data_IF_161840722236
#
_entry.id   IF_161840722236
#
_cell.length_a   1.000
_cell.length_b   1.000
_cell.length_c   1.000
_cell.angle_alpha   90.00
_cell.angle_beta   90.00
_cell.angle_gamma   90.00
#
_symmetry.space_group_name_H-M   'P 1'
#
loop_
_entity.id
_entity.type
_entity.pdbx_description
1 polymer ?
#
# COMPACT_ATOMS: atom_id res chain seq x y z
N UNK A 1 65.56 -29.74 -8.09
CA UNK A 1 66.24 -28.56 -7.28
C UNK A 1 66.33 -27.64 -8.26
N UNK A 2 66.39 -26.86 -8.38
CA UNK A 2 67.25 -25.15 -8.70
C UNK A 2 66.54 -24.13 -8.67
N UNK A 3 66.98 -23.17 -7.97
CA UNK A 3 66.22 -21.81 -7.16
C UNK A 3 66.50 -20.96 -8.68
N UNK A 4 65.21 -20.14 -9.46
CA UNK A 4 65.48 -18.67 -9.74
C UNK A 4 65.61 -17.59 -9.10
N UNK A 5 66.55 -16.63 -9.41
CA UNK A 5 66.61 -15.38 -8.76
C UNK A 5 65.55 -14.30 -9.13
N UNK A 6 65.28 -13.33 -8.20
CA UNK A 6 64.87 -12.16 -7.76
C UNK A 6 65.92 -11.03 -8.74
N UNK A 7 65.68 -9.99 -9.57
CA UNK A 7 66.41 -9.04 -9.88
C UNK A 7 65.23 -8.00 -10.39
N UNK A 8 65.39 -7.17 -9.06
CA UNK A 8 64.54 -5.63 -9.37
C UNK A 8 65.52 -4.73 -10.20
N UNK A 9 64.73 -4.20 -10.90
CA UNK A 9 64.80 -2.33 -11.82
C UNK A 9 64.19 -1.63 -11.30
N UNK A 10 64.77 -0.72 -10.40
CA UNK A 10 63.69 0.33 -10.25
C UNK A 10 64.20 1.52 -11.52
N UNK A 11 63.04 1.76 -11.79
CA UNK A 11 63.07 3.51 -12.96
C UNK A 11 62.16 4.52 -12.32
N UNK A 12 62.60 5.70 -11.86
CA UNK A 12 62.57 6.83 -11.48
C UNK A 12 61.66 7.65 -12.80
N UNK A 13 60.83 8.13 -12.85
CA UNK A 13 60.43 8.87 -13.73
C UNK A 13 59.59 10.02 -13.33
N UNK A 14 59.86 10.89 -13.26
CA UNK A 14 58.99 12.80 -12.85
C UNK A 14 58.05 12.60 -13.58
N UNK A 15 56.97 13.39 -12.88
CA UNK A 15 55.99 13.67 -13.46
C UNK A 15 55.49 14.88 -13.92
N UNK A 16 54.58 14.92 -14.18
CA UNK A 16 53.81 16.24 -15.33
C UNK A 16 52.25 15.89 -15.00
N UNK A 17 51.44 16.69 -13.92
CA UNK A 17 50.09 17.10 -13.46
C UNK A 17 48.99 17.19 -14.89
N UNK A 18 48.74 16.75 -15.04
CA UNK A 18 47.17 17.27 -16.45
C UNK A 18 45.78 16.33 -15.80
N UNK A 19 45.27 16.61 -14.71
CA UNK A 19 44.43 16.08 -14.12
C UNK A 19 43.17 16.68 -14.76
N UNK A 20 42.63 16.16 -15.54
CA UNK A 20 41.41 16.28 -16.60
C UNK A 20 39.84 16.31 -15.51
N UNK A 21 39.64 17.26 -14.51
CA UNK A 21 38.82 17.41 -14.14
C UNK A 21 37.67 16.84 -15.37
N UNK A 22 36.77 15.77 -14.98
CA UNK A 22 35.33 15.71 -15.53
C UNK A 22 34.50 16.37 -14.60
N UNK A 23 33.93 17.27 -14.77
CA UNK A 23 32.90 17.77 -13.91
C UNK A 23 31.52 17.04 -14.21
N UNK A 24 31.19 15.68 -13.34
CA UNK A 24 30.08 15.51 -13.28
C UNK A 24 29.27 16.46 -12.78
N UNK A 25 28.37 17.16 -13.78
CA UNK A 25 27.18 18.06 -13.28
C UNK A 25 26.26 16.79 -12.46
N UNK A 26 26.35 16.73 -11.07
CA UNK A 26 25.11 16.22 -10.45
C UNK A 26 24.43 17.10 -10.43
N UNK A 27 23.26 16.96 -10.94
CA UNK A 27 21.97 17.66 -10.54
C UNK A 27 21.47 17.16 -8.42
N UNK A 28 22.18 18.40 -8.03
CA UNK A 28 22.06 18.19 -6.80
C UNK A 28 20.25 18.01 -6.73
N UNK A 29 19.53 17.12 -6.58
CA UNK A 29 18.34 17.41 -5.99
C UNK A 29 18.16 18.22 -5.02
N UNK A 30 17.11 19.07 -5.72
CA UNK A 30 16.83 20.77 -4.61
C UNK A 30 16.10 19.98 -3.55
N UNK A 31 16.93 20.49 -2.42
CA UNK A 31 15.83 19.62 -1.09
C UNK A 31 14.66 20.76 -0.88
N UNK A 32 13.59 20.02 -0.88
CA UNK A 32 12.24 20.46 -0.55
C UNK A 32 12.25 20.47 0.82
N UNK A 33 12.82 21.79 0.96
CA UNK A 33 13.43 22.30 2.26
C UNK A 33 11.99 22.99 3.35
N UNK A 34 10.83 23.37 2.72
CA UNK A 34 9.87 24.11 2.94
C UNK A 34 8.12 23.63 3.40
N UNK A 35 8.44 22.61 2.46
CA UNK A 35 7.02 22.01 1.97
C UNK A 35 5.98 23.01 2.06
N UNK A 36 6.04 24.27 0.72
CA UNK A 36 5.27 25.46 0.47
C UNK A 36 4.36 24.73 -1.11
N UNK A 37 4.70 23.93 -1.45
CA UNK A 37 4.02 23.57 -2.57
C UNK A 37 2.35 23.74 -2.77
N UNK A 38 1.82 24.19 -3.71
CA UNK A 38 0.39 24.00 -3.76
C UNK A 38 -0.57 22.76 -3.70
N UNK A 39 -2.07 23.01 -3.80
CA UNK A 39 -2.63 21.54 -3.96
C UNK A 39 -2.47 20.77 -5.20
N UNK A 40 -2.54 21.68 -5.92
CA UNK A 40 -2.15 21.14 -7.42
C UNK A 40 -1.38 20.28 -7.98
N UNK A 41 0.50 21.29 -7.28
CA UNK A 41 1.79 20.54 -7.17
C UNK A 41 1.62 19.23 -6.30
N UNK A 42 0.60 19.13 -5.46
CA UNK A 42 0.66 17.72 -4.66
C UNK A 42 -0.39 16.73 -5.54
N UNK A 43 -1.60 17.39 -6.34
CA UNK A 43 -2.41 16.35 -6.90
C UNK A 43 -2.29 15.93 -8.60
N UNK A 44 -1.67 17.25 -9.18
CA UNK A 44 -1.30 16.96 -10.45
C UNK A 44 -0.31 15.86 -10.93
N UNK A 45 -0.58 14.89 -11.57
CA UNK A 45 0.61 14.32 -12.63
C UNK A 45 1.61 14.56 -13.14
N UNK A 46 2.69 14.69 -12.47
CA UNK A 46 3.69 14.97 -12.69
C UNK A 46 4.33 14.53 -14.91
N UNK A 47 4.81 15.42 -15.67
CA UNK A 47 4.70 14.75 -17.22
C UNK A 47 5.86 13.79 -17.34
N UNK A 48 6.59 13.30 -16.07
CA UNK A 48 7.19 11.85 -16.05
C UNK A 48 7.70 12.12 -14.81
N UNK A 49 7.99 10.62 -14.14
CA UNK A 49 8.64 10.24 -13.49
C UNK A 49 9.83 9.76 -13.34
N UNK A 50 11.35 10.42 -13.07
CA UNK A 50 12.21 9.65 -13.50
C UNK A 50 13.02 8.95 -11.80
N UNK A 51 12.46 10.52 -11.11
CA UNK A 51 13.41 10.22 -9.69
C UNK A 51 13.61 8.35 -9.29
N UNK A 52 14.12 8.34 -7.93
CA UNK A 52 14.15 6.83 -7.18
C UNK A 52 12.72 6.85 -6.29
N UNK A 53 12.46 5.42 -6.09
CA UNK A 53 11.30 5.19 -5.24
C UNK A 53 11.21 5.32 -4.10
N UNK A 54 10.35 6.16 -3.74
CA UNK A 54 10.35 6.56 -2.31
C UNK A 54 10.80 8.09 -2.48
N UNK A 55 10.98 8.58 -3.65
CA UNK A 55 11.78 10.14 -3.60
C UNK A 55 10.56 11.35 -3.22
N UNK A 56 10.79 11.90 -2.21
CA UNK A 56 9.26 13.49 -1.84
C UNK A 56 9.64 14.57 -2.91
N UNK A 57 8.44 14.05 -3.75
CA UNK A 57 8.45 15.12 -5.08
C UNK A 57 8.05 16.84 -4.76
N UNK A 58 6.93 16.61 -3.94
CA UNK A 58 6.33 17.53 -3.66
C UNK A 58 6.09 17.71 -1.97
N UNK A 59 6.01 18.62 -1.27
CA UNK A 59 5.02 18.52 -0.27
C UNK A 59 4.49 19.93 0.26
N UNK A 60 3.52 19.98 0.98
CA UNK A 60 3.02 20.76 1.90
C UNK A 60 2.26 20.34 3.25
N UNK A 61 2.42 21.52 4.13
CA UNK A 61 1.73 21.65 5.69
C UNK A 61 0.34 21.59 5.49
N UNK A 62 -0.09 21.19 6.11
CA UNK A 62 -1.81 20.56 5.94
C UNK A 62 -2.30 20.30 7.36
N UNK A 63 -4.01 20.93 8.08
CA UNK A 63 -4.08 20.58 8.92
C UNK A 63 -5.66 19.34 8.92
N UNK A 64 -5.23 17.81 9.20
CA UNK A 64 -6.12 16.93 9.22
C UNK A 64 -7.13 17.09 10.37
N UNK A 65 -8.55 17.62 9.19
CA UNK A 65 -9.84 17.78 10.29
C UNK A 65 -10.36 16.96 10.67
N UNK A 66 -10.21 15.68 10.17
CA UNK A 66 -11.12 14.59 10.58
C UNK A 66 -10.60 13.85 11.16
N UNK A 67 -9.41 14.06 12.25
CA UNK A 67 -8.57 13.20 12.90
C UNK A 67 -8.85 13.73 14.43
N UNK A 68 -10.13 12.33 15.06
CA UNK A 68 -10.47 13.06 16.48
C UNK A 68 -10.04 13.43 17.48
N UNK A 69 -10.26 13.76 18.42
CA UNK A 69 -10.12 13.94 19.61
C UNK A 69 -8.60 14.88 19.83
N UNK A 70 -8.64 15.84 19.01
CA UNK A 70 -7.42 17.12 18.57
C UNK A 70 -6.40 16.68 18.99
N UNK A 71 -5.83 15.49 18.28
CA UNK A 71 -4.49 15.56 18.79
C UNK A 71 -3.45 16.47 18.35
N UNK A 72 -2.49 16.96 18.55
CA UNK A 72 -1.64 17.87 18.16
C UNK A 72 -0.47 17.33 17.49
N UNK A 73 -0.19 17.94 16.02
CA UNK A 73 0.53 17.16 15.65
C UNK A 73 1.43 18.14 14.34
N UNK A 74 2.31 17.77 13.66
CA UNK A 74 2.59 18.94 12.22
C UNK A 74 2.29 17.45 11.32
N UNK A 75 1.41 18.06 9.90
CA UNK A 75 0.90 17.05 9.10
C UNK A 75 1.73 17.63 7.82
N UNK A 76 1.70 17.12 6.59
CA UNK A 76 1.82 17.21 5.23
C UNK A 76 1.37 16.78 4.55
N UNK A 77 0.88 16.74 3.45
CA UNK A 77 0.41 15.99 1.79
C UNK A 77 1.49 16.46 0.99
N UNK A 78 1.50 15.07 0.56
CA UNK A 78 3.09 14.75 -0.01
C UNK A 78 2.49 13.95 -1.53
N UNK A 79 3.68 14.29 -2.63
CA UNK A 79 3.51 13.35 -3.91
C UNK A 79 5.10 13.32 -3.73
N UNK A 80 4.88 11.49 -3.96
CA UNK A 80 6.31 10.79 -4.09
C UNK A 80 6.25 9.78 -4.89
N UNK A 81 7.61 9.63 -5.85
CA UNK A 81 7.44 8.49 -6.81
C UNK A 81 7.35 7.03 -5.96
N UNK A 82 7.24 6.22 -6.95
CA UNK A 82 6.94 4.59 -7.18
C UNK A 82 6.47 3.92 -8.23
N UNK A 83 6.91 2.92 -8.13
CA UNK A 83 6.44 1.91 -9.43
C UNK A 83 5.26 0.91 -9.00
N UNK A 84 4.26 1.06 -10.26
CA UNK A 84 3.07 0.79 -10.65
C UNK A 84 3.67 -1.28 -10.94
N UNK A 85 2.45 -1.92 -11.19
CA UNK A 85 2.64 -3.09 -11.64
C UNK A 85 3.39 -3.67 -12.58
N UNK A 86 3.26 -2.87 -13.96
CA UNK A 86 3.76 -3.21 -14.82
C UNK A 86 5.19 -2.75 -14.68
N UNK A 87 6.19 -2.23 -13.96
CA UNK A 87 7.08 -1.93 -13.37
C UNK A 87 7.55 -0.56 -13.77
N UNK A 88 6.51 0.67 -14.22
CA UNK A 88 6.74 1.91 -14.40
C UNK A 88 6.61 2.83 -13.69
N UNK A 89 7.65 3.86 -13.41
CA UNK A 89 7.64 4.70 -12.63
C UNK A 89 6.55 5.82 -12.40
N UNK A 90 5.76 6.05 -11.32
CA UNK A 90 4.33 6.80 -11.13
C UNK A 90 4.60 7.58 -10.06
N UNK A 91 3.67 8.44 -10.03
CA UNK A 91 3.80 9.82 -8.82
C UNK A 91 2.60 9.44 -7.97
N UNK A 92 2.63 9.17 -6.60
CA UNK A 92 1.88 8.83 -5.47
C UNK A 92 1.31 10.02 -5.05
N UNK A 93 0.00 10.38 -4.41
CA UNK A 93 0.03 11.05 -3.32
C UNK A 93 -0.26 10.68 -1.85
N UNK A 94 -0.21 11.47 -0.69
CA UNK A 94 -0.46 10.61 0.44
C UNK A 94 0.17 11.63 1.72
N UNK A 95 0.03 11.21 3.29
CA UNK A 95 -0.57 12.47 4.27
C UNK A 95 0.95 11.79 5.21
N UNK A 96 1.50 12.56 5.66
CA UNK A 96 2.27 12.20 7.02
C UNK A 96 1.77 13.24 7.89
N UNK A 97 1.73 12.73 8.96
CA UNK A 97 1.67 12.77 10.27
C UNK A 97 2.38 12.56 11.65
N UNK A 98 2.99 13.59 11.89
CA UNK A 98 3.88 13.11 13.38
C UNK A 98 3.62 14.10 14.43
N UNK A 99 2.99 13.16 15.54
CA UNK A 99 2.64 13.82 16.59
C UNK A 99 3.44 14.59 17.20
N UNK A 100 3.14 16.01 18.07
CA UNK A 100 3.64 16.49 19.26
C UNK A 100 3.99 15.52 20.96
N UNK A 101 3.44 14.89 20.88
CA UNK A 101 3.65 13.52 21.42
C UNK A 101 4.83 12.77 21.76
N UNK A 102 5.31 12.63 22.96
CA UNK A 102 7.09 12.31 22.98
C UNK A 102 6.42 11.02 22.73
N UNK A 103 7.58 10.21 22.02
CA UNK A 103 7.25 8.53 21.90
C UNK A 103 8.53 7.89 23.12
N UNK A 104 7.82 7.32 24.00
CA UNK A 104 8.56 6.63 25.50
C UNK A 104 8.64 5.79 25.33
N UNK A 105 8.83 4.91 23.98
CA UNK A 105 9.05 3.93 24.03
C UNK A 105 10.85 3.54 23.76
N UNK A 106 11.13 2.60 23.28
CA UNK A 106 12.65 2.25 22.83
C UNK A 106 13.17 2.83 21.75
N UNK A 107 14.21 3.79 21.58
CA UNK A 107 15.11 4.14 20.23
C UNK A 107 14.31 5.75 19.66
N UNK A 108 14.43 5.49 18.64
CA UNK A 108 13.94 7.10 18.24
C UNK A 108 12.26 6.68 17.89
N UNK A 109 11.59 8.02 17.76
CA UNK A 109 9.93 7.85 16.89
C UNK A 109 9.84 6.62 16.12
N UNK A 110 8.81 5.88 16.06
CA UNK A 110 8.62 4.82 15.06
C UNK A 110 7.68 5.23 14.39
N UNK A 111 7.87 5.31 12.77
CA UNK A 111 6.56 5.66 11.64
C UNK A 111 5.17 4.04 11.44
N UNK A 112 4.59 4.37 11.20
CA UNK A 112 3.42 3.47 10.43
C UNK A 112 3.12 3.78 8.89
N UNK A 113 3.37 3.23 8.44
CA UNK A 113 3.17 3.27 6.93
C UNK A 113 1.59 2.68 6.97
N UNK A 114 0.75 3.96 6.39
CA UNK A 114 -0.79 3.37 6.51
C UNK A 114 -1.50 3.21 5.33
N UNK A 115 -2.38 2.03 4.98
CA UNK A 115 -3.29 1.80 3.85
C UNK A 115 -4.30 1.95 4.23
N UNK A 116 -5.16 2.80 3.82
CA UNK A 116 -6.85 2.45 4.28
C UNK A 116 -7.42 1.59 3.58
N UNK A 117 -8.58 1.17 3.65
CA UNK A 117 -9.76 0.36 3.42
C UNK A 117 -10.30 1.38 2.07
N UNK A 118 -11.71 0.46 1.48
CA UNK A 118 -11.48 1.06 0.29
C UNK A 118 -12.70 2.70 0.77
N UNK A 119 -12.01 3.34 -0.52
CA UNK A 119 -12.69 4.95 -0.53
C UNK A 119 -13.68 5.47 -1.85
N UNK A 120 -13.34 4.21 -2.81
CA UNK A 120 -13.70 4.36 -4.00
C UNK A 120 -12.79 4.88 -4.77
N UNK A 121 -12.83 4.92 -6.23
CA UNK A 121 -11.80 4.58 -7.47
C UNK A 121 -11.03 5.98 -7.51
N UNK A 122 -12.15 6.90 -7.38
CA UNK A 122 -11.72 8.35 -7.89
C UNK A 122 -11.04 9.35 -7.44
N UNK A 123 -10.45 9.93 -8.10
CA UNK A 123 -9.23 11.29 -7.59
C UNK A 123 -10.08 11.97 -6.37
N UNK A 124 -10.87 12.22 -6.45
CA UNK A 124 -11.60 12.84 -5.40
C UNK A 124 -11.90 12.17 -3.97
N UNK A 125 -11.49 10.94 -4.18
CA UNK A 125 -11.51 9.74 -2.85
C UNK A 125 -10.32 9.76 -2.15
N UNK A 126 -9.44 9.78 -2.47
CA UNK A 126 -8.07 9.79 -2.02
C UNK A 126 -7.97 10.25 -0.36
N UNK A 127 -7.41 9.36 0.50
CA UNK A 127 -7.66 9.81 1.80
C UNK A 127 -7.00 10.93 2.16
N UNK A 128 -5.84 11.46 1.84
CA UNK A 128 -5.00 12.37 2.05
C UNK A 128 -5.94 13.64 1.89
N UNK A 129 -7.17 13.59 1.03
CA UNK A 129 -8.23 14.73 0.54
C UNK A 129 -9.48 14.63 1.46
N UNK A 130 -9.70 13.36 1.90
CA UNK A 130 -10.42 13.09 3.01
C UNK A 130 -10.40 13.23 4.52
N UNK A 131 -9.34 13.00 4.62
CA UNK A 131 -8.78 13.15 6.12
C UNK A 131 -8.44 14.80 6.39
N UNK A 132 -8.15 15.33 5.43
CA UNK A 132 -7.98 16.94 5.31
C UNK A 132 -9.23 17.82 5.93
N UNK A 133 -10.36 17.32 5.19
CA UNK A 133 -11.55 17.73 5.09
C UNK A 133 -12.70 18.09 4.09
N UNK A 134 -11.68 17.02 3.00
CA UNK A 134 -13.17 17.25 1.64
C UNK A 134 -13.65 16.00 1.21
N UNK A 135 -14.60 15.30 0.81
CA UNK A 135 -15.33 14.82 0.42
C UNK A 135 -15.46 13.50 1.36
N UNK A 136 -16.15 13.82 2.31
CA UNK A 136 -16.19 12.81 3.54
C UNK A 136 -16.86 11.81 3.80
N UNK A 137 -16.16 10.58 3.37
CA UNK A 137 -16.41 9.30 3.91
C UNK A 137 -15.21 8.50 4.42
N UNK A 138 -14.22 8.79 4.49
CA UNK A 138 -13.37 8.16 5.21
C UNK A 138 -13.98 7.82 6.81
N UNK A 139 -13.55 6.36 7.30
CA UNK A 139 -13.62 6.06 8.64
C UNK A 139 -12.06 4.99 9.56
N UNK A 140 -11.05 6.11 9.09
CA UNK A 140 -10.30 5.32 9.97
C UNK A 140 -9.44 6.80 10.53
N UNK A 141 -10.33 7.89 10.35
CA UNK A 141 -9.29 8.83 11.47
C UNK A 141 -9.07 8.28 12.90
N UNK A 142 -10.16 7.48 13.71
CA UNK A 142 -9.67 6.61 14.94
C UNK A 142 -8.43 5.97 14.90
N UNK A 143 -8.21 5.19 13.76
CA UNK A 143 -7.10 4.66 13.64
C UNK A 143 -5.62 5.13 13.55
N UNK A 144 -5.38 6.69 13.12
CA UNK A 144 -4.54 7.34 12.37
C UNK A 144 -4.28 8.04 14.39
N UNK A 145 -5.65 8.31 14.87
CA UNK A 145 -5.58 9.09 16.46
C UNK A 145 -5.25 8.53 17.15
N UNK A 146 -5.41 6.61 16.79
CA UNK A 146 -4.38 6.60 18.53
C UNK A 146 -3.42 5.91 17.77
N UNK A 147 -2.71 5.59 17.08
CA UNK A 147 -0.92 5.93 16.85
C UNK A 147 -0.16 7.45 17.17
N UNK A 148 -1.05 8.40 16.91
CA UNK A 148 -0.35 9.41 17.18
C UNK A 148 -0.37 9.91 18.52
N UNK A 149 -1.72 9.67 19.13
CA UNK A 149 -1.70 9.37 20.58
C UNK A 149 -0.75 8.53 21.25
N UNK A 150 -0.31 7.38 20.65
CA UNK A 150 0.46 6.77 20.98
C UNK A 150 2.32 6.99 20.75
N UNK A 151 2.14 8.32 20.36
CA UNK A 151 3.62 9.00 19.73
C UNK A 151 4.03 8.22 19.14
N UNK A 152 3.38 7.46 18.09
CA UNK A 152 3.78 7.17 16.63
C UNK A 152 3.42 7.88 15.61
N UNK A 153 4.68 7.98 14.33
CA UNK A 153 4.55 8.80 13.78
C UNK A 153 3.34 8.14 12.43
N UNK A 154 2.52 8.79 11.55
CA UNK A 154 1.88 8.12 10.65
C UNK A 154 1.99 8.41 9.10
N UNK A 155 2.45 7.89 8.13
CA UNK A 155 2.76 7.80 6.29
C UNK A 155 1.61 6.95 5.63
N UNK A 156 0.81 8.03 6.03
CA UNK A 156 -0.65 7.10 5.08
C UNK A 156 -0.57 7.83 3.04
N UNK A 157 -0.62 6.37 2.81
CA UNK A 157 -0.64 6.69 1.30
C UNK A 157 -2.25 6.55 0.52
N UNK A 158 -2.08 7.19 -0.43
CA UNK A 158 -3.92 7.10 -0.87
C UNK A 158 -3.38 6.17 -2.49
N UNK A 159 -2.33 5.50 -2.85
CA UNK A 159 -2.23 4.39 -3.26
C UNK A 159 -1.85 5.02 -4.76
N UNK A 160 -1.60 4.17 -5.76
CA UNK A 160 -1.45 4.03 -7.37
C UNK A 160 -2.68 5.59 -7.52
N UNK A 161 -2.86 6.04 -8.90
CA UNK A 161 -4.16 6.08 -9.22
C UNK A 161 -5.59 7.58 -8.74
N UNK A 162 -4.41 7.72 -8.12
CA UNK A 162 -5.24 8.94 -6.77
C UNK A 162 -5.11 10.71 -7.72
N UNK A 163 -3.97 10.69 -8.80
CA UNK A 163 -3.62 12.31 -8.72
C UNK A 163 -5.21 12.34 -9.80
N UNK A 164 -4.75 13.65 -10.28
CA UNK A 164 -6.20 14.26 -11.31
C UNK A 164 -5.72 13.62 -12.89
N UNK A 165 -6.93 13.44 -12.93
CA UNK A 165 -7.38 12.44 -14.07
C UNK A 165 -6.86 10.90 -14.08
N UNK A 166 -6.81 10.34 -13.07
CA UNK A 166 -6.12 9.13 -12.98
C UNK A 166 -7.13 8.57 -12.21
N UNK A 167 -7.27 7.22 -12.68
CA UNK A 167 -7.96 6.14 -11.67
C UNK A 167 -7.25 4.93 -10.79
N UNK A 168 -7.72 4.80 -9.41
CA UNK A 168 -6.95 4.12 -8.56
C UNK A 168 -7.57 2.69 -9.50
N UNK A 169 -6.30 1.72 -9.53
CA UNK A 169 -6.61 0.40 -9.76
C UNK A 169 -6.82 -0.43 -8.35
N UNK A 170 -7.66 -0.56 -8.28
CA UNK A 170 -8.55 -0.97 -6.80
C UNK A 170 -8.15 -2.46 -6.97
N UNK A 171 -7.49 -2.88 -6.03
CA UNK A 171 -6.93 -4.41 -5.10
C UNK A 171 -5.49 -4.90 -5.99
N UNK A 172 -5.09 -4.12 -6.96
CA UNK A 172 -3.94 -4.16 -7.58
C UNK A 172 -2.63 -4.47 -6.60
N UNK A 173 -1.95 -5.64 -6.41
CA UNK A 173 -1.43 -6.32 -4.95
C UNK A 173 -0.21 -5.47 -4.97
N UNK A 174 0.60 -5.23 -6.30
CA UNK A 174 1.78 -4.85 -6.07
C UNK A 174 2.13 -3.36 -6.20
N UNK A 175 1.15 -2.68 -6.97
CA UNK A 175 0.05 -1.34 -6.52
C UNK A 175 0.82 -0.56 -5.60
N UNK A 176 -0.56 -1.45 -4.96
CA UNK A 176 -0.15 -0.88 -2.98
C UNK A 176 0.90 -1.44 -2.27
N UNK A 177 1.24 -2.45 -2.28
CA UNK A 177 2.57 -2.75 -1.55
C UNK A 177 3.47 -1.69 -1.89
N UNK A 178 4.13 -1.15 -3.24
CA UNK A 178 5.12 -0.54 -3.38
C UNK A 178 4.75 0.70 -3.08
N UNK A 179 3.43 1.91 -3.07
CA UNK A 179 3.04 3.08 -2.62
C UNK A 179 3.35 2.88 -0.99
N UNK A 180 2.80 1.91 -0.65
CA UNK A 180 2.93 1.55 1.07
C UNK A 180 4.47 1.42 1.80
N UNK A 181 5.15 0.80 0.70
CA UNK A 181 7.19 0.73 1.14
C UNK A 181 7.08 2.08 0.54
N UNK A 182 7.06 2.76 -0.54
CA UNK A 182 7.23 4.48 -0.45
C UNK A 182 7.20 5.47 -0.13
N UNK A 183 5.66 5.10 0.55
CA UNK A 183 5.63 6.67 1.76
C UNK A 183 6.45 6.40 2.74
N UNK A 184 6.50 5.33 3.21
CA UNK A 184 7.92 5.08 4.43
C UNK A 184 8.88 5.72 4.06
N UNK A 185 9.51 5.90 2.77
CA UNK A 185 10.18 6.36 2.21
C UNK A 185 10.85 7.50 2.39
N UNK A 186 9.45 7.83 1.89
CA UNK A 186 8.99 9.42 1.73
C UNK A 186 8.89 10.32 3.21
N UNK A 187 8.53 9.39 4.27
CA UNK A 187 8.24 10.07 5.98
C UNK A 187 9.50 10.59 6.22
N UNK A 188 11.24 9.88 5.37
CA UNK A 188 11.99 10.45 6.28
C UNK A 188 12.88 11.63 5.80
N UNK A 189 11.97 12.18 4.70
CA UNK A 189 12.70 13.67 3.67
C UNK A 189 11.61 14.79 3.91
N UNK A 190 10.38 14.48 4.80
CA UNK A 190 9.56 15.83 5.10
C UNK A 190 10.05 16.73 6.39
N UNK A 191 10.15 17.83 7.01
CA UNK A 191 10.64 18.58 7.33
C UNK A 191 10.49 18.19 8.90
N UNK A 192 10.53 17.56 9.46
CA UNK A 192 9.88 16.86 10.92
C UNK A 192 11.01 16.37 11.51
N UNK A 193 10.75 16.29 12.98
CA UNK A 193 12.26 16.66 13.68
C UNK A 193 12.14 14.60 13.87
N UNK A 194 12.90 13.76 14.19
CA UNK A 194 13.10 12.59 14.57
C UNK A 194 12.53 11.29 13.42
N UNK A 195 12.08 11.71 12.43
CA UNK A 195 12.47 10.69 11.29
C UNK A 195 13.40 10.50 10.39
N UNK A 196 14.09 9.23 10.36
CA UNK A 196 15.06 9.23 9.65
C UNK A 196 15.04 7.89 8.79
N UNK A 197 16.30 7.52 7.98
CA UNK A 197 16.28 6.14 7.24
C UNK A 197 16.45 4.79 8.05
N UNK A 198 16.83 5.49 9.57
CA UNK A 198 16.88 4.20 10.40
C UNK A 198 15.89 4.07 12.03
N UNK A 199 14.96 5.19 11.36
CA UNK A 199 13.77 4.47 11.76
C UNK A 199 12.95 3.32 11.65
N UNK A 200 12.27 2.66 12.26
CA UNK A 200 11.36 1.45 12.24
C UNK A 200 10.02 2.12 12.32
N UNK A 201 9.50 0.54 11.26
CA UNK A 201 7.96 0.71 10.30
C UNK A 201 7.40 0.17 10.63
N UNK A 202 6.16 0.28 10.91
CA UNK A 202 5.13 -0.63 11.11
C UNK A 202 4.11 -0.67 9.95
N UNK A 203 3.56 -1.68 9.46
CA UNK A 203 2.54 -1.78 8.55
C UNK A 203 1.02 -1.63 8.96
N UNK A 204 0.25 -1.12 8.95
CA UNK A 204 -1.24 -1.12 8.66
C UNK A 204 -2.24 -1.04 7.74
N UNK A 205 -2.88 -1.69 7.42
CA UNK A 205 -3.93 -2.08 6.77
C UNK A 205 -5.28 -2.39 7.43
N UNK A 206 -6.51 -2.13 6.52
CA UNK A 206 -7.55 -2.71 6.88
C UNK A 206 -8.59 -3.11 5.45
N UNK A 207 -9.09 -4.07 5.16
CA UNK A 207 -10.05 -4.26 3.91
C UNK A 207 -9.35 -4.31 3.01
N UNK A 208 -9.58 -3.54 1.67
CA UNK A 208 -8.41 -3.06 0.79
C UNK A 208 -7.05 -2.83 1.42
N UNK A 209 -7.26 -1.96 2.46
CA UNK A 209 -5.65 -1.80 3.12
C UNK A 209 -5.34 -2.85 3.40
N UNK A 210 -5.68 -4.18 4.27
CA UNK A 210 -5.61 -5.26 4.53
C UNK A 210 -4.65 -6.11 3.38
N UNK A 211 -5.21 -6.11 2.24
CA UNK A 211 -4.56 -6.79 1.08
C UNK A 211 -3.40 -5.65 0.60
N UNK A 212 -3.22 -4.36 0.59
CA UNK A 212 -2.02 -3.73 0.87
C UNK A 212 -1.17 -4.06 1.58
N UNK A 213 -1.41 -4.04 2.78
CA UNK A 213 -0.83 -4.57 4.01
C UNK A 213 0.06 -5.75 3.76
N UNK A 214 -0.20 -7.01 3.44
CA UNK A 214 0.32 -7.91 3.25
C UNK A 214 1.28 -8.20 2.50
N UNK A 215 0.73 -7.18 0.76
CA UNK A 215 1.61 -6.64 -0.19
C UNK A 215 3.37 -6.12 0.19
N UNK A 216 2.39 -5.14 0.91
CA UNK A 216 3.98 -4.58 1.10
C UNK A 216 4.39 -5.66 2.01
N UNK A 217 4.31 -6.15 3.38
CA UNK A 217 4.81 -7.37 3.93
C UNK A 217 5.52 -7.93 2.91
N UNK A 218 5.15 -8.69 1.82
CA UNK A 218 5.88 -9.84 0.82
C UNK A 218 6.32 -8.78 0.30
N UNK A 219 6.40 -7.52 -0.07
CA UNK A 219 7.35 -6.68 -0.77
C UNK A 219 8.46 -6.44 0.00
N UNK A 220 8.42 -6.30 0.80
CA UNK A 220 9.40 -5.45 1.68
C UNK A 220 10.89 -6.29 1.46
N UNK A 221 11.40 -7.38 1.43
CA UNK A 221 12.82 -7.44 1.34
C UNK A 221 13.23 -7.74 -0.08
N UNK A 222 12.39 -7.53 -0.71
CA UNK A 222 12.93 -7.66 -2.42
C UNK A 222 12.33 -6.19 -2.73
N UNK A 223 11.88 -5.08 -2.49
CA UNK A 223 11.67 -4.17 -2.79
C UNK A 223 11.99 -3.16 -2.40
N UNK A 224 11.76 -2.88 -0.57
CA UNK A 224 12.65 -2.04 0.35
C UNK A 224 13.17 -3.11 1.23
N UNK A 225 14.50 -3.40 0.99
CA UNK A 225 15.60 -3.96 2.31
C UNK A 225 16.11 -3.10 2.87
N UNK A 226 16.07 -2.13 2.74
CA UNK A 226 16.56 -0.77 3.82
C UNK A 226 15.68 -0.34 4.69
N UNK A 227 14.61 -0.65 4.79
CA UNK A 227 13.59 -0.28 5.49
C UNK A 227 13.50 -1.02 6.64
N UNK A 228 13.57 -1.14 8.21
CA UNK A 228 13.22 -1.62 9.26
C UNK A 228 11.88 -1.81 9.56
N UNK A 229 11.43 -2.89 8.89
CA UNK A 229 9.66 -3.32 9.49
C UNK A 229 10.35 -4.24 10.38
N UNK A 230 9.70 -3.35 11.50
CA UNK A 230 9.41 -4.36 12.96
C UNK A 230 8.35 -5.31 12.78
N UNK A 231 6.83 -4.75 11.97
CA UNK A 231 5.98 -5.70 11.92
C UNK A 231 4.85 -5.38 11.23
N UNK A 232 3.61 -5.91 11.16
CA UNK A 232 2.66 -5.64 9.78
C UNK A 232 1.56 -6.49 10.93
N UNK A 233 0.57 -5.52 10.37
CA UNK A 233 -0.69 -5.86 10.81
C UNK A 233 -2.02 -5.39 9.73
N UNK A 234 -3.18 -6.35 9.16
CA UNK A 234 -3.40 -6.51 8.25
C UNK A 234 -5.23 -7.28 8.63
N UNK A 235 -6.21 -6.24 8.63
CA UNK A 235 -7.38 -6.79 9.17
C UNK A 235 -8.61 -6.73 7.44
N UNK A 236 -9.38 -7.55 7.73
CA UNK A 236 -10.66 -8.02 6.77
C UNK A 236 -9.71 -8.12 5.67
N UNK A 237 -9.14 -9.01 5.53
CA UNK A 237 -7.85 -9.21 4.03
C UNK A 237 -8.89 -10.15 2.78
N UNK A 238 -9.10 -9.26 1.94
CA UNK A 238 -9.26 -9.94 0.64
C UNK A 238 -7.89 -10.41 0.16
N UNK A 239 -7.63 -11.99 0.87
CA UNK A 239 -6.67 -12.91 -0.05
C UNK A 239 -6.70 -13.43 -1.13
N UNK A 240 -7.65 -13.74 -1.94
CA UNK A 240 -7.74 -14.35 -2.81
C UNK A 240 -9.40 -13.32 -3.80
N UNK A 241 -8.81 -12.54 -4.72
CA UNK A 241 -10.02 -11.56 -5.24
C UNK A 241 -10.98 -12.60 -6.33
N UNK A 242 -10.88 -14.03 -6.74
CA UNK A 242 -12.12 -14.46 -7.35
C UNK A 242 -12.96 -15.12 -6.28
N UNK A 243 -12.48 -15.67 -4.79
CA UNK A 243 -13.38 -15.99 -3.96
C UNK A 243 -14.12 -14.47 -3.53
N UNK A 244 -13.23 -13.34 -3.05
CA UNK A 244 -13.82 -12.20 -2.56
C UNK A 244 -14.60 -11.68 -3.69
N UNK A 245 -14.61 -11.91 -5.44
CA UNK A 245 -15.71 -11.46 -6.01
C UNK A 245 -16.63 -12.26 -6.04
N UNK A 246 -16.83 -13.43 -5.71
CA UNK A 246 -17.75 -14.29 -5.59
C UNK A 246 -18.59 -13.76 -4.56
N UNK A 247 -18.32 -13.46 -3.78
CA UNK A 247 -18.86 -12.94 -2.20
C UNK A 247 -19.97 -12.13 -2.86
N UNK A 248 -19.04 -10.96 -3.73
CA UNK A 248 -19.44 -9.80 -4.02
C UNK A 248 -20.63 -9.85 -4.64
N UNK A 249 -20.97 -10.75 -5.76
CA UNK A 249 -21.37 -11.29 -7.02
C UNK A 249 -23.32 -11.35 -6.37
N UNK A 250 -23.90 -9.82 -7.04
CA UNK A 250 -25.51 -10.08 -6.59
C UNK A 250 -25.19 -10.00 -4.78
N UNK A 251 -24.54 -9.22 -4.11
CA UNK A 251 -24.48 -8.94 -2.51
C UNK A 251 -24.45 -6.95 -2.71
N UNK A 252 -24.98 -7.22 -1.42
CA UNK A 252 -25.38 -5.83 -0.72
C UNK A 252 -24.09 -4.60 -0.82
N UNK A 253 -22.61 -5.41 -1.68
CA UNK A 253 -21.19 -5.06 -1.85
C UNK A 253 -20.95 -5.19 -2.90
N UNK A 254 -21.67 -5.13 -4.29
CA UNK A 254 -21.60 -5.35 -5.47
C UNK A 254 -20.64 -4.58 -6.06
N UNK A 255 -20.87 -2.87 -5.75
CA UNK A 255 -20.04 -1.79 -6.03
C UNK A 255 -18.20 -2.07 -5.87
N UNK A 256 -17.89 -2.91 -4.82
CA UNK A 256 -16.62 -3.07 -5.11
C UNK A 256 -16.13 -3.81 -5.99
N UNK A 257 -16.93 -5.03 -6.33
CA UNK A 257 -16.77 -6.01 -7.56
C UNK A 257 -16.64 -4.93 -8.93
N UNK A 258 -17.39 -3.89 -9.16
CA UNK A 258 -17.53 -2.47 -10.01
C UNK A 258 -16.02 -2.12 -10.09
N UNK A 259 -15.68 -1.49 -8.55
CA UNK A 259 -14.67 -1.01 -8.33
C UNK A 259 -13.31 -1.65 -9.47
N UNK A 260 -13.62 -2.74 -8.37
CA UNK A 260 -12.26 -4.19 -8.76
C UNK A 260 -11.83 -4.70 -10.44
N UNK A 261 -13.12 -4.55 -11.23
CA UNK A 261 -13.31 -4.56 -12.88
C UNK A 261 -12.62 -3.48 -13.97
N UNK A 262 -13.02 -2.39 -12.56
CA UNK A 262 -12.48 -0.78 -13.20
C UNK A 262 -11.33 -1.12 -13.09
N UNK A 263 -10.46 -1.03 -11.83
CA UNK A 263 -8.86 -1.47 -11.64
C UNK A 263 -7.76 -2.30 -12.15
N UNK A 264 -9.03 -3.47 -12.62
CA UNK A 264 -8.28 -4.30 -13.45
C UNK A 264 -8.02 -3.77 -15.16
N UNK A 265 -9.11 -3.04 -15.25
CA UNK A 265 -9.11 -2.78 -16.93
C UNK A 265 -8.24 -1.56 -16.69
N UNK A 266 -8.11 -0.76 -15.54
CA UNK A 266 -7.09 0.40 -15.58
C UNK A 266 -5.52 -0.40 -15.38
N UNK A 267 -5.46 -1.08 -14.85
CA UNK A 267 -3.72 -1.55 -14.32
C UNK A 267 -3.48 -2.61 -15.69
N UNK A 268 -4.44 -2.99 -16.56
CA UNK A 268 -4.26 -3.58 -17.82
C UNK A 268 -5.02 -3.61 -18.88
N UNK A 269 -5.34 -2.28 -19.76
CA UNK A 269 -5.97 -1.73 -20.18
C UNK A 269 -6.29 -2.51 -21.90
N UNK A 270 -5.25 -3.56 -21.68
CA UNK A 270 -4.78 -4.55 -23.13
C UNK A 270 -5.74 -5.59 -22.86
N UNK A 271 -6.34 -6.33 -21.93
CA UNK A 271 -7.73 -6.60 -22.09
C UNK A 271 -8.51 -6.57 -22.26
N UNK A 272 -9.23 -7.07 -23.03
CA UNK A 272 -11.12 -7.19 -24.19
C UNK A 272 -11.79 -6.88 -23.06
N UNK A 273 -12.18 -6.40 -22.08
CA UNK A 273 -13.25 -6.42 -20.97
C UNK A 273 -14.57 -5.44 -21.73
N UNK A 274 -13.32 -3.88 -21.67
CA UNK A 274 -14.20 -3.44 -22.60
C UNK A 274 -14.93 -3.83 -23.64
N UNK A 275 -14.85 -4.67 -24.62
CA UNK A 275 -15.31 -4.82 -25.68
C UNK A 275 -16.84 -5.90 -25.45
N UNK A 276 -17.09 -6.61 -24.28
CA UNK A 276 -18.15 -7.11 -23.76
C UNK A 276 -19.42 -6.00 -22.66
N UNK A 277 -18.90 -5.06 -22.50
CA UNK A 277 -19.45 -3.97 -21.62
C UNK A 277 -20.72 -3.40 -22.30
N UNK A 278 -22.13 -3.59 -21.92
CA UNK A 278 -23.01 -3.45 -22.18
C UNK A 278 -23.45 -1.79 -22.01
N UNK A 279 -24.68 -1.28 -22.61
CA UNK A 279 -24.68 0.29 -22.02
C UNK A 279 -25.30 0.55 -20.55
N UNK A 280 -25.91 -0.28 -19.51
CA UNK A 280 -25.85 -0.19 -18.51
C UNK A 280 -24.57 -0.77 -17.63
N UNK A 281 -23.77 -1.26 -17.86
CA UNK A 281 -22.34 -1.19 -17.36
C UNK A 281 -21.50 0.07 -17.55
N UNK A 282 -21.31 0.50 -18.87
CA UNK A 282 -20.88 1.52 -19.76
C UNK A 282 -21.41 2.68 -18.40
N UNK A 283 -22.82 3.04 -18.31
CA UNK A 283 -23.15 3.35 -17.02
C UNK A 283 -22.69 3.83 -16.10
N UNK A 284 -22.25 1.91 -15.06
CA UNK A 284 -22.42 2.09 -14.12
C UNK A 284 -21.00 2.24 -13.79
N UNK A 285 -19.92 2.06 -14.91
CA UNK A 285 -17.96 2.67 -14.67
C UNK A 285 -18.40 4.39 -15.06
N UNK A 286 -18.95 4.78 -15.60
CA UNK A 286 -19.04 6.18 -15.55
C UNK A 286 -19.58 7.12 -13.77
N UNK A 287 -20.42 6.29 -13.44
CA UNK A 287 -20.80 6.51 -12.15
C UNK A 287 -19.79 6.25 -11.20
N UNK A 288 -19.82 4.75 -11.41
CA UNK A 288 -18.52 4.78 -10.10
C UNK A 288 -16.92 5.44 -9.94
N UNK A 289 -16.72 5.77 -11.43
CA UNK A 289 -15.47 6.74 -11.38
C UNK A 289 -15.30 8.50 -10.65
N UNK A 290 -17.11 8.34 -10.33
CA UNK A 290 -16.99 9.79 -9.76
C UNK A 290 -17.83 9.51 -8.34
N UNK A 291 -18.02 8.19 -7.65
CA UNK A 291 -18.20 8.39 -6.81
C UNK A 291 -17.43 7.60 -5.72
N UNK A 292 -17.43 8.37 -4.19
CA UNK A 292 -16.55 8.02 -3.51
C UNK A 292 -17.40 6.49 -2.82
N UNK A 293 -16.77 5.71 -1.39
CA UNK A 293 -17.21 4.48 -0.58
C UNK A 293 -18.74 4.51 -0.69
N UNK A 294 -19.41 5.57 -0.02
CA UNK A 294 -20.55 5.59 0.40
C UNK A 294 -21.76 5.22 -1.52
N UNK A 295 -21.27 6.50 -2.21
CA UNK A 295 -21.93 5.88 -3.55
C UNK A 295 -21.48 5.09 -4.37
N UNK A 296 -20.34 4.28 -4.49
CA UNK A 296 -19.73 3.42 -4.77
C UNK A 296 -21.15 1.91 -3.91
N UNK A 297 -20.76 2.18 -3.27
CA UNK A 297 -22.11 0.72 -2.58
C UNK A 297 -23.65 1.12 -2.65
N UNK A 298 -24.16 2.23 -2.90
CA UNK A 298 -25.42 2.53 -2.98
C UNK A 298 -25.29 2.58 -4.95
N UNK A 299 -24.87 2.95 -5.64
CA UNK A 299 -25.32 3.29 -7.11
C UNK A 299 -25.58 1.91 -7.78
N UNK A 300 -24.79 0.34 -7.47
CA UNK A 300 -25.35 -0.96 -7.60
C UNK A 300 -25.37 -2.24 -6.77
N UNK A 301 -26.08 -1.66 -5.69
CA UNK A 301 -25.81 -2.65 -4.32
C UNK A 301 -27.09 -3.93 -4.78
N UNK A 302 -26.80 -5.26 -4.73
CA UNK A 302 -27.90 -6.21 -5.05
C UNK A 302 -27.26 -6.60 -6.66
N UNK A 303 -26.73 -6.03 -7.34
CA UNK A 303 -26.72 -6.27 -8.79
C UNK A 303 -25.62 -7.22 -9.44
N UNK A 304 -25.70 -7.93 -10.41
CA UNK A 304 -24.98 -9.26 -10.80
C UNK A 304 -24.13 -8.27 -11.82
N UNK A 305 -23.28 -9.04 -12.18
CA UNK A 305 -21.87 -8.54 -13.32
C UNK A 305 -22.59 -9.17 -14.28
N UNK A 306 -23.42 -10.62 -14.51
CA UNK A 306 -23.99 -10.74 -15.53
C UNK A 306 -24.94 -9.61 -16.37
N UNK A 307 -25.36 -8.67 -15.67
CA UNK A 307 -26.27 -7.54 -15.91
C UNK A 307 -25.51 -6.18 -16.60
N UNK A 308 -24.35 -6.61 -16.71
CA UNK A 308 -23.43 -5.23 -16.83
C UNK A 308 -22.52 -5.70 -18.50
N UNK A 309 -22.61 -6.83 -18.82
CA UNK A 309 -22.14 -7.34 -20.04
C UNK A 309 -23.02 -7.49 -21.02
N UNK A 310 -22.59 -7.68 -22.10
CA UNK A 310 -23.71 -7.58 -23.91
C UNK A 310 -23.65 -8.83 -23.82
N UNK A 311 -23.42 -10.06 -22.89
CA UNK A 311 -23.56 -11.46 -23.35
C UNK A 311 -23.92 -12.53 -22.08
N UNK A 312 -23.88 -11.19 -21.18
CA UNK A 312 -24.56 -11.69 -20.01
C UNK A 312 -23.15 -13.18 -19.11
N UNK A 313 -21.85 -12.19 -19.40
CA UNK A 313 -20.79 -13.28 -19.11
C UNK A 313 -20.78 -13.01 -17.41
N UNK A 314 -20.67 -14.54 -17.07
CA UNK A 314 -20.34 -15.39 -15.74
C UNK A 314 -18.49 -14.20 -15.14
N UNK A 315 -18.40 -14.34 -14.10
CA UNK A 315 -17.25 -14.52 -13.56
C UNK A 315 -16.09 -15.49 -14.24
N UNK A 316 -16.38 -16.28 -14.50
CA UNK A 316 -15.39 -17.20 -14.98
C UNK A 316 -15.43 -17.03 -16.41
N UNK A 317 -16.73 -16.65 -16.90
CA UNK A 317 -16.05 -15.73 -18.27
C UNK A 317 -15.11 -14.88 -18.83
N UNK A 318 -15.74 -14.25 -17.95
CA UNK A 318 -14.62 -12.71 -17.90
C UNK A 318 -13.33 -13.69 -17.18
N UNK A 319 -12.89 -14.13 -16.35
CA UNK A 319 -11.65 -14.51 -15.86
C UNK A 319 -10.42 -15.50 -17.12
N UNK A 320 -11.59 -16.19 -17.66
CA UNK A 320 -11.30 -16.36 -18.97
C UNK A 320 -10.90 -15.63 -20.33
N UNK A 321 -10.99 -14.63 -20.31
CA UNK A 321 -10.56 -13.28 -21.56
C UNK A 321 -9.33 -12.29 -21.18
N UNK A 322 -8.63 -13.61 -22.47
CA UNK A 322 -7.24 -13.21 -22.21
C UNK A 322 -6.61 -11.91 -23.12
N UNK A 323 -5.79 -11.13 -23.14
CA UNK A 323 -5.08 -10.10 -23.62
C UNK A 323 -4.12 -10.48 -24.84
N UNK A 324 -3.75 -9.94 -25.64
CA UNK A 324 -3.35 -10.50 -26.99
C UNK A 324 -1.98 -11.31 -26.95
N UNK A 325 -1.58 -11.53 -25.81
CA UNK A 325 0.20 -12.37 -25.39
C UNK A 325 -0.91 -13.80 -25.18
N UNK A 326 -2.20 -13.67 -24.66
CA UNK A 326 -2.44 -14.83 -23.83
C UNK A 326 -2.72 -14.70 -22.66
N UNK A 327 -2.49 -13.91 -21.52
CA UNK A 327 -2.42 -13.56 -20.10
C UNK A 327 -3.64 -13.36 -19.66
N UNK A 328 -4.30 -13.97 -19.18
CA UNK A 328 -6.04 -14.22 -18.55
C UNK A 328 -6.21 -12.67 -17.62
N UNK A 329 -7.53 -12.16 -17.67
CA UNK A 329 -8.06 -11.52 -16.27
C UNK A 329 -7.99 -12.44 -14.96
N UNK A 330 -8.06 -14.21 -15.42
CA UNK A 330 -7.75 -14.90 -14.12
C UNK A 330 -6.28 -14.54 -13.50
N UNK A 331 -5.59 -14.91 -14.51
CA UNK A 331 -4.02 -15.28 -14.30
C UNK A 331 -3.63 -13.78 -13.75
N UNK A 332 -4.19 -12.49 -13.87
CA UNK A 332 -3.86 -11.22 -13.56
C UNK A 332 -4.04 -11.13 -11.98
N UNK A 333 -5.71 -11.87 -11.50
CA UNK A 333 -6.36 -11.12 -10.55
C UNK A 333 -5.29 -12.88 -9.80
N UNK A 334 -5.00 -13.67 -9.76
CA UNK A 334 -4.20 -15.15 -9.42
C UNK A 334 -2.74 -14.22 -9.04
N UNK A 335 -2.06 -13.32 -9.89
CA UNK A 335 -0.73 -12.80 -9.52
C UNK A 335 -1.05 -11.83 -8.32
N UNK A 336 -2.15 -11.41 -7.72
CA UNK A 336 -2.86 -10.55 -6.09
C UNK A 336 -2.72 -11.39 -5.66
N UNK A 337 -3.03 -12.69 -5.66
CA UNK A 337 -3.16 -13.99 -4.35
C UNK A 337 -2.34 -13.67 -3.41
N UNK A 338 -2.39 -13.32 -2.03
CA UNK A 338 -1.52 -13.16 -1.14
C UNK A 338 -1.78 -14.52 -0.42
N UNK A 339 0.12 -14.95 -0.18
CA UNK A 339 0.38 -16.09 0.97
C UNK A 339 0.97 -17.11 -0.01
N UNK A 340 1.48 -16.64 -1.02
CA UNK A 340 1.77 -17.48 -2.01
C UNK A 340 2.96 -17.45 -2.69
N UNK A 341 4.09 -18.57 -2.18
CA UNK A 341 5.40 -18.42 -2.13
C UNK A 341 5.95 -17.60 -1.17
N UNK A 342 5.61 -17.39 -0.06
CA UNK A 342 6.09 -16.86 0.73
C UNK A 342 7.13 -17.72 1.82
N UNK A 343 7.43 -17.33 2.94
CA UNK A 343 8.25 -17.31 3.80
C UNK A 343 9.59 -16.90 4.48
N UNK A 344 10.55 -17.33 5.45
CA UNK A 344 11.02 -17.12 6.19
C UNK A 344 12.86 -16.65 5.51
N UNK A 345 13.76 -15.93 5.66
CA UNK A 345 14.87 -15.63 5.01
C UNK A 345 15.27 -16.82 5.02
N UNK A 346 16.46 -17.60 3.61
CA UNK A 346 16.75 -18.78 3.54
C UNK A 346 15.47 -19.64 3.10
N UNK A 347 14.17 -19.57 3.17
CA UNK A 347 13.33 -20.68 2.58
C UNK A 347 13.48 -21.14 1.19
N UNK A 348 14.15 -20.21 0.65
CA UNK A 348 13.87 -20.05 -0.83
C UNK A 348 12.91 -19.63 -1.58
N UNK A 349 12.01 -19.14 -0.58
CA UNK A 349 10.57 -19.00 -1.33
C UNK A 349 11.00 -17.16 -1.87
N UNK A 350 10.30 -16.69 -2.98
CA UNK A 350 10.37 -15.28 -4.04
C UNK A 350 9.91 -14.69 -2.71
N UNK A 351 8.88 -14.41 -1.76
CA UNK A 351 8.69 -13.15 -1.07
C UNK A 351 9.28 -13.78 0.59
N UNK A 352 10.23 -13.02 0.76
CA UNK A 352 11.21 -13.11 2.37
C UNK A 352 10.46 -12.27 3.11
N UNK A 353 9.62 -12.70 4.47
CA UNK A 353 9.29 -11.72 5.25
C UNK A 353 10.24 -12.25 7.21
N UNK A 354 10.70 -11.36 7.17
CA UNK A 354 11.45 -12.09 8.34
C UNK A 354 10.90 -10.98 9.71
N UNK A 355 9.65 -10.57 10.35
CA UNK A 355 9.25 -9.71 11.39
C UNK A 355 7.75 -10.30 11.24
N UNK A 356 6.90 -10.09 12.67
CA UNK A 356 5.97 -10.72 12.81
C UNK A 356 4.51 -10.32 12.00
N UNK A 357 3.81 -11.05 11.79
CA UNK A 357 2.49 -10.39 11.24
C UNK A 357 0.92 -10.60 12.29
N UNK A 358 0.32 -9.70 12.16
CA UNK A 358 -0.75 -9.69 13.04
C UNK A 358 -1.87 -9.37 12.38
N UNK A 359 -2.70 -10.97 11.74
CA UNK A 359 -3.95 -10.99 10.82
C UNK A 359 -5.20 -10.85 11.89
N UNK A 360 -6.24 -10.12 11.39
CA UNK A 360 -7.67 -10.04 12.11
C UNK A 360 -8.80 -10.12 11.25
N UNK A 361 -9.69 -10.46 11.73
CA UNK A 361 -10.73 -10.41 11.09
C UNK A 361 -12.37 -10.52 12.13
N UNK A 362 -13.63 -9.56 11.69
CA UNK A 362 -14.71 -10.02 12.30
C UNK A 362 -15.03 -11.38 12.30
N UNK A 363 -15.93 -11.98 13.93
CA UNK A 363 -16.94 -13.55 13.38
C UNK A 363 -17.69 -13.55 12.70
N UNK A 364 -18.28 -12.35 12.30
CA UNK A 364 -19.63 -11.72 11.75
C UNK A 364 -19.68 -11.37 10.73
N UNK A 365 -18.16 -11.54 9.82
CA UNK A 365 -17.59 -11.04 8.44
C UNK A 365 -18.21 -11.13 7.35
N UNK A 366 -19.10 -10.16 6.48
CA UNK A 366 -19.90 -10.12 5.82
C UNK A 366 -19.65 -9.92 4.14
N UNK A 367 -18.76 -9.21 3.92
CA UNK A 367 -17.82 -7.93 2.76
C UNK A 367 -17.18 -9.18 2.14
N UNK A 368 -15.94 -9.96 3.06
CA UNK A 368 -15.02 -10.28 2.79
C UNK A 368 -15.27 -11.83 3.37
N UNK A 369 -15.19 -12.83 2.01
CA UNK A 369 -15.09 -14.24 2.13
C UNK A 369 -13.96 -14.95 3.23
N UNK A 370 -14.83 -14.89 4.63
CA UNK A 370 -14.20 -15.38 5.32
C UNK A 370 -12.94 -16.60 5.14
N UNK A 371 -13.21 -17.91 4.14
CA UNK A 371 -12.24 -18.43 3.93
C UNK A 371 -10.65 -18.11 2.97
N UNK A 372 -11.03 -16.88 2.75
CA UNK A 372 -10.12 -16.60 2.26
C UNK A 372 -9.22 -15.55 3.27
N UNK A 373 -9.35 -15.05 4.12
CA UNK A 373 -8.80 -14.72 5.21
C UNK A 373 -8.31 -15.71 5.94
N UNK A 374 -9.19 -16.77 6.64
CA UNK A 374 -8.63 -17.73 7.22
C UNK A 374 -7.67 -18.59 6.22
N UNK A 375 -7.75 -19.37 4.80
CA UNK A 375 -6.97 -19.49 4.13
C UNK A 375 -5.27 -18.88 4.19
N UNK A 376 -5.44 -17.34 4.16
CA UNK A 376 -4.58 -16.49 3.81
C UNK A 376 -3.62 -16.59 5.42
N UNK A 377 -3.90 -16.38 6.71
CA UNK A 377 -3.42 -16.52 7.87
C UNK A 377 -2.71 -17.96 7.61
N UNK A 378 -3.68 -19.02 7.54
CA UNK A 378 -2.93 -20.30 7.57
C UNK A 378 -1.83 -20.30 6.74
N UNK A 379 -1.81 -19.90 5.78
CA UNK A 379 -0.42 -19.85 4.80
C UNK A 379 0.53 -19.26 5.28
N UNK A 380 0.32 -17.88 5.92
CA UNK A 380 1.55 -17.18 6.65
C UNK A 380 2.44 -18.23 7.70
N UNK A 381 1.32 -18.86 8.46
CA UNK A 381 1.68 -19.97 9.89
C UNK A 381 2.31 -21.08 9.50
N UNK A 382 1.89 -21.37 8.09
CA UNK A 382 2.78 -22.71 7.39
C UNK A 382 3.84 -22.57 6.66
N UNK A 383 4.40 -21.19 6.66
CA UNK A 383 5.44 -20.42 5.63
C UNK A 383 6.61 -20.68 6.78
N UNK A 384 6.24 -20.29 8.20
CA UNK A 384 7.13 -20.43 9.40
C UNK A 384 7.73 -18.61 9.73
N UNK A 385 6.70 -18.26 9.04
CA UNK A 385 6.36 -16.88 9.59
C UNK A 385 5.42 -16.89 10.84
N UNK A 386 6.35 -15.82 11.81
CA UNK A 386 5.72 -15.09 13.02
C UNK A 386 4.50 -14.82 12.99
N UNK A 387 3.55 -15.74 12.89
CA UNK A 387 1.68 -14.72 13.01
C UNK A 387 1.05 -15.20 13.98
N UNK A 388 -0.10 -13.81 14.54
CA UNK A 388 -0.73 -13.97 15.46
C UNK A 388 -1.89 -13.94 14.62
N UNK A 389 -3.14 -14.87 14.67
CA UNK A 389 -4.50 -14.34 13.72
C UNK A 389 -5.59 -14.32 14.26
N UNK A 390 -6.44 -13.81 14.63
CA UNK A 390 -7.71 -13.51 15.49
C UNK A 390 -8.61 -12.92 14.47
N UNK A 391 -9.41 -14.12 14.32
CA UNK A 391 -10.85 -14.12 13.76
C UNK A 391 -12.27 -14.16 14.63
N UNK A 392 -12.05 -13.76 15.88
CA UNK A 392 -13.15 -13.86 16.72
C UNK A 392 -13.56 -12.35 17.48
N UNK A 393 -13.14 -10.96 16.83
CA UNK A 393 -13.85 -10.09 17.10
C UNK A 393 -15.31 -10.24 17.04
N UNK A 394 -16.06 -10.26 17.92
CA UNK A 394 -17.41 -10.19 17.91
C UNK A 394 -18.57 -8.92 17.16
N UNK A 395 -18.02 -8.56 16.16
CA UNK A 395 -18.44 -7.60 14.79
C UNK A 395 -18.72 -7.99 13.96
N UNK A 396 -19.10 -7.24 12.66
CA UNK A 396 -18.67 -7.45 11.38
C UNK A 396 -17.94 -7.01 10.73
N UNK A 397 -18.03 -6.30 9.55
CA UNK A 397 -16.51 -5.98 8.64
C UNK A 397 -16.10 -4.62 9.72
N UNK A 398 -17.00 -3.67 9.26
CA UNK A 398 -16.78 -2.40 9.60
C UNK A 398 -16.57 -2.14 11.02
N UNK A 399 -16.97 -2.81 12.09
CA UNK A 399 -16.89 -2.70 13.14
C UNK A 399 -15.82 -3.25 13.79
N UNK A 400 -15.54 -4.24 13.45
CA UNK A 400 -13.97 -5.17 13.47
C UNK A 400 -13.03 -3.81 13.14
N UNK A 401 -12.60 -3.44 12.58
CA UNK A 401 -11.08 -2.07 12.30
C UNK A 401 -11.57 -1.28 13.70
N UNK A 402 -12.48 -1.06 13.74
CA UNK A 402 -12.44 -0.15 14.89
C UNK A 402 -11.89 -0.56 16.66
N UNK A 403 -12.78 -2.01 16.51
CA UNK A 403 -12.23 -2.63 18.08
C UNK A 403 -11.12 -3.72 18.24
N UNK A 404 -10.15 -3.67 16.52
CA UNK A 404 -8.87 -3.77 17.03
C UNK A 404 -7.77 -2.98 17.05
N UNK A 405 -8.41 -1.50 16.58
CA UNK A 405 -7.40 -0.28 17.06
C UNK A 405 -6.38 -0.82 18.38
N UNK A 406 -6.82 -0.87 19.62
CA UNK A 406 -5.72 -1.29 20.76
C UNK A 406 -5.28 -2.40 20.68
N UNK A 407 -5.10 -3.24 19.97
CA UNK A 407 -4.83 -4.64 19.50
C UNK A 407 -3.59 -4.09 18.86
N UNK A 408 -4.01 -3.60 17.49
CA UNK A 408 -2.76 -2.75 16.75
C UNK A 408 -2.01 -2.59 17.45
N UNK A 409 -2.08 -1.57 18.21
CA UNK A 409 -1.06 -0.49 18.35
C UNK A 409 -0.67 -0.96 19.26
N UNK A 410 -1.13 -2.00 20.14
CA UNK A 410 -0.29 -2.29 20.89
C UNK A 410 0.35 -3.30 20.62
N UNK A 411 0.22 -4.09 19.44
CA UNK A 411 0.80 -4.82 18.70
C UNK A 411 2.16 -4.49 17.87
N UNK A 412 1.91 -3.54 17.27
CA UNK A 412 3.08 -2.75 16.84
C UNK A 412 3.71 -1.81 17.68
N UNK A 413 3.32 -1.22 18.90
CA UNK A 413 4.13 -0.98 19.98
C UNK A 413 5.20 -1.83 20.50
N UNK A 414 4.82 -2.92 20.64
CA UNK A 414 5.45 -3.95 21.34
C UNK A 414 6.90 -4.58 20.37
N UNK A 415 6.51 -4.21 19.10
CA UNK A 415 7.08 -4.58 18.09
C UNK A 415 8.44 -3.65 17.98
N UNK A 416 7.94 -2.47 18.02
CA UNK A 416 9.02 -1.23 18.38
C UNK A 416 9.93 -1.08 19.51
N UNK A 417 9.42 -1.66 20.09
CA UNK A 417 10.00 -1.65 21.40
C UNK A 417 10.96 -3.30 21.77
N UNK A 418 10.94 -3.93 20.50
CA UNK A 418 11.54 -5.55 20.21
C UNK A 418 10.98 -6.25 21.65
N UNK A 419 10.06 -6.33 21.84
CA UNK A 419 9.06 -7.38 22.11
C UNK A 419 8.96 -8.59 21.53
N UNK A 420 9.34 -9.64 21.39
CA UNK A 420 8.93 -10.58 20.81
C UNK A 420 7.65 -10.95 20.55
N UNK A 421 7.10 -11.83 19.39
CA UNK A 421 6.23 -12.53 19.24
C UNK A 421 6.11 -13.73 18.59
N UNK A 422 5.21 -14.21 19.36
CA UNK A 422 4.97 -15.85 19.11
C UNK A 422 3.87 -16.17 18.53
N UNK A 423 3.66 -17.15 17.61
CA UNK A 423 2.43 -17.95 16.54
C UNK A 423 0.75 -17.81 17.77
N UNK A 424 0.22 -17.46 17.51
CA UNK A 424 -1.36 -17.95 18.31
C UNK A 424 -2.12 -17.45 17.21
N UNK A 425 -3.28 -18.50 16.92
CA UNK A 425 -4.66 -18.54 16.45
C UNK A 425 -3.95 -19.11 15.21
N UNK A 426 -2.70 -19.58 14.87
CA UNK A 426 -2.38 -20.84 13.80
C UNK A 426 -2.99 -22.30 14.52
#
# INVERSE_FOLDING_TARGET
MRKKFVASVAVIACGIGGAVAIATTGSAASAVSACTASANDIYNPPASVTAPNGTLLACRSVTLSQIPNNVPMKAWQVQYASTDANGARVAVSGTIAVPTAAWTGKGTRPVVAFNPGTLGIGPQCAFSKQIAGAYQDEYEGDNISALLKAGIAVAATDGVGYLNGQIHPYVVGADAGHALLDIARTSFQVPSDGLVSSTKVGIWGYSEGGQASLWGAQLAASYAPELQVAGDAAGGVPGDLKLTASQLNGGAFFGFLGDAVIGTITAHPSFPVNQYINATGASAIAQLKTTCLLGTLAAVAGQKIESYTTQGLSLDQLYALADPSGYTVGQFLDSSKLGVNIGKPGSGAQYTINFPVYQYRGALEEVINTQTEDATAKAYCNSGITTQYRNNYLSEHLTTDNSAIPDVVKFLTDRFNGVAASNSGC
#
